data_IF_813514289080
#
_entry.id   IF_813514289080
#
_cell.length_a   1.000
_cell.length_b   1.000
_cell.length_c   1.000
_cell.angle_alpha   90.00
_cell.angle_beta   90.00
_cell.angle_gamma   90.00
#
_symmetry.space_group_name_H-M   'P 1'
#
loop_
_entity.id
_entity.type
_entity.pdbx_description
1 polymer ?
#
# COMPACT_ATOMS: atom_id res chain seq x y z
N UNK A 1 1.29 -9.05 11.03
CA UNK A 1 0.33 -7.83 11.30
C UNK A 1 0.27 -6.91 9.45
N UNK A 2 0.59 -7.13 9.11
CA UNK A 2 1.13 -6.11 8.20
C UNK A 2 -0.21 -6.27 6.66
N UNK A 3 0.31 -8.01 6.50
CA UNK A 3 -1.21 -8.38 5.19
C UNK A 3 -2.12 -8.28 5.71
N UNK A 4 -2.72 -8.95 6.78
CA UNK A 4 -3.81 -8.88 7.24
C UNK A 4 -4.42 -7.92 7.34
N UNK A 5 -3.95 -6.50 8.21
CA UNK A 5 -5.17 -5.91 7.59
C UNK A 5 -5.05 -4.76 6.68
N UNK A 6 -4.06 -4.99 5.80
CA UNK A 6 -4.24 -4.48 3.96
C UNK A 6 -5.34 -5.16 3.82
N UNK A 7 -5.65 -6.61 3.92
CA UNK A 7 -6.46 -7.56 3.37
C UNK A 7 -7.90 -6.84 3.98
N UNK A 8 -8.30 -6.97 5.11
CA UNK A 8 -9.30 -6.38 5.76
C UNK A 8 -10.04 -4.82 5.79
N UNK A 9 -8.84 -4.28 5.45
CA UNK A 9 -8.74 -2.75 4.97
C UNK A 9 -9.78 -2.38 3.77
N UNK A 10 -8.92 -3.26 2.61
CA UNK A 10 -9.37 -3.46 1.79
C UNK A 10 -10.95 -3.78 1.09
N UNK A 11 -11.05 -4.79 2.10
CA UNK A 11 -12.44 -5.48 2.05
C UNK A 11 -13.38 -4.56 2.53
N UNK A 12 -13.43 -4.24 3.98
CA UNK A 12 -14.30 -3.48 4.34
C UNK A 12 -14.56 -2.35 3.47
N UNK A 13 -13.45 -1.41 2.38
CA UNK A 13 -13.35 -0.51 1.77
C UNK A 13 -14.54 -0.45 0.35
N UNK A 14 -14.67 -1.94 -0.39
CA UNK A 14 -15.28 -2.52 -0.98
C UNK A 14 -16.62 -2.84 -0.55
N UNK A 15 -16.88 -3.19 0.70
CA UNK A 15 -18.33 -3.43 1.14
C UNK A 15 -18.82 -1.73 1.15
N UNK A 16 -18.19 -1.06 1.83
CA UNK A 16 -18.22 0.25 1.86
C UNK A 16 -18.95 1.01 0.86
N UNK A 17 -18.20 1.07 -0.45
CA UNK A 17 -18.55 1.29 -1.56
C UNK A 17 -19.86 0.89 -2.56
N UNK A 18 -19.69 -0.35 -2.21
CA UNK A 18 -21.05 -1.32 -3.01
C UNK A 18 -22.32 -0.32 -1.97
N UNK A 19 -22.56 -0.77 -0.92
CA UNK A 19 -23.43 0.00 0.22
C UNK A 19 -23.77 1.70 -0.23
N UNK A 20 -22.30 1.90 -0.58
CA UNK A 20 -23.08 3.80 -1.16
C UNK A 20 -23.18 4.13 -2.55
N UNK A 21 -23.35 2.77 -3.44
CA UNK A 21 -23.56 3.43 -4.88
C UNK A 21 -22.10 4.22 -5.13
N UNK A 22 -21.15 3.88 -4.49
CA UNK A 22 -19.52 4.55 -4.82
C UNK A 22 -18.67 3.82 -6.24
N UNK A 23 -17.90 4.31 -7.30
CA UNK A 23 -17.36 3.92 -8.26
C UNK A 23 -15.93 3.48 -8.01
N UNK A 24 -15.38 2.81 -6.83
CA UNK A 24 -13.99 2.86 -6.28
C UNK A 24 -13.54 1.45 -7.03
N UNK A 25 -12.12 1.82 -7.17
CA UNK A 25 -10.82 1.26 -7.68
C UNK A 25 -10.01 1.37 -6.58
N UNK A 26 -9.52 0.30 -6.39
CA UNK A 26 -8.20 -0.23 -5.68
C UNK A 26 -7.40 -0.77 -6.63
N UNK A 27 -5.74 0.52 -6.33
CA UNK A 27 -4.38 0.03 -6.87
C UNK A 27 -3.32 -1.13 -5.45
N UNK A 28 -3.27 -1.86 -5.99
CA UNK A 28 -2.20 -3.04 -5.14
C UNK A 28 -0.86 -3.09 -5.92
N UNK A 29 -0.27 -1.94 -5.54
CA UNK A 29 1.10 -1.87 -5.53
C UNK A 29 2.06 -2.89 -4.57
N UNK A 30 3.44 -3.58 -5.19
CA UNK A 30 4.44 -4.25 -4.55
C UNK A 30 5.33 -3.41 -4.04
N UNK A 31 6.29 -3.93 -4.49
CA UNK A 31 7.26 -3.19 -3.85
C UNK A 31 7.94 -2.37 -4.63
N UNK A 32 7.79 -1.04 -3.99
CA UNK A 32 8.10 0.29 -5.17
C UNK A 32 9.34 1.15 -4.44
N UNK A 33 9.85 1.37 -5.71
CA UNK A 33 11.07 1.48 -5.60
C UNK A 33 10.89 3.31 -6.97
N UNK A 34 11.99 4.06 -6.74
CA UNK A 34 12.09 5.45 -6.88
C UNK A 34 12.24 6.53 -6.26
N UNK A 35 12.42 7.68 -7.18
CA UNK A 35 12.74 8.90 -6.34
C UNK A 35 11.68 9.41 -5.02
N UNK A 36 11.82 9.68 -3.65
CA UNK A 36 11.16 10.00 -2.97
C UNK A 36 11.53 11.64 -2.52
N UNK A 37 10.48 12.15 -2.12
CA UNK A 37 10.10 13.45 -1.96
C UNK A 37 10.65 13.81 -0.12
N UNK A 38 10.59 12.88 0.25
CA UNK A 38 10.83 12.61 2.26
C UNK A 38 11.82 12.98 2.30
N UNK A 39 12.46 13.35 3.65
CA UNK A 39 13.98 13.65 4.12
C UNK A 39 14.07 12.49 4.72
N UNK A 40 14.07 11.32 4.94
CA UNK A 40 14.03 10.37 5.39
C UNK A 40 13.60 9.06 4.21
N UNK A 41 14.38 7.75 4.46
CA UNK A 41 14.82 7.11 3.49
C UNK A 41 12.87 6.01 3.59
N UNK A 42 12.08 5.51 2.87
CA UNK A 42 10.73 5.14 2.85
C UNK A 42 11.44 3.13 3.31
N UNK A 43 10.36 2.52 4.37
CA UNK A 43 10.40 1.42 4.26
C UNK A 43 10.83 0.87 2.95
N UNK A 44 10.51 0.64 2.00
CA UNK A 44 10.29 0.26 0.71
C UNK A 44 11.68 0.41 0.06
N UNK A 45 12.08 1.66 0.16
CA UNK A 45 13.36 1.58 -0.39
C UNK A 45 14.45 1.01 0.31
N UNK A 46 14.52 0.87 1.95
CA UNK A 46 15.07 0.48 3.16
C UNK A 46 15.23 -1.51 2.48
N UNK A 47 13.92 -1.63 1.77
CA UNK A 47 13.70 -3.30 2.15
C UNK A 47 14.63 -3.46 0.52
N UNK A 48 14.44 -2.39 -0.56
CA UNK A 48 15.12 -3.25 -1.73
C UNK A 48 16.38 -2.86 -1.72
N UNK A 49 17.00 -1.84 -0.82
CA UNK A 49 18.53 -1.86 -1.01
C UNK A 49 18.93 -2.64 -0.17
N UNK A 50 18.58 -3.39 0.79
CA UNK A 50 18.70 -4.27 2.45
C UNK A 50 20.04 -5.30 1.72
N UNK A 51 20.55 -5.42 0.58
CA UNK A 51 21.46 -6.36 0.37
C UNK A 51 22.64 -5.88 -0.09
N UNK A 52 22.82 -4.56 -0.15
CA UNK A 52 23.50 -3.93 -0.80
C UNK A 52 24.32 -2.62 0.36
N UNK A 53 23.13 -2.18 1.65
CA UNK A 53 23.55 -1.48 2.12
C UNK A 53 23.50 -1.91 3.82
#
# INVERSE_FOLDING_TARGET
>A
MYFVSKSLAERAAWDFAKEHNLDFISIIPTLVVGPFIMPTMPPSMITALSLIT
#
